data_IF_413238944704
#
_entry.id   IF_413238944704
#
_cell.length_a   1.000
_cell.length_b   1.000
_cell.length_c   1.000
_cell.angle_alpha   90.00
_cell.angle_beta   90.00
_cell.angle_gamma   90.00
#
_symmetry.space_group_name_H-M   'P 1'
#
loop_
_entity.id
_entity.type
_entity.pdbx_description
1 polymer ?
#
# COMPACT_ATOMS: atom_id res chain seq x y z
N UNK A 1 21.05 -13.91 -69.73
CA UNK A 1 19.85 -14.74 -69.65
C UNK A 1 21.03 -15.53 -68.83
N UNK A 2 20.87 -16.00 -67.67
CA UNK A 2 19.75 -16.55 -66.53
C UNK A 2 19.83 -15.81 -65.02
N UNK A 3 19.05 -15.16 -64.33
CA UNK A 3 18.89 -15.13 -63.01
C UNK A 3 19.75 -14.55 -62.30
N UNK A 4 19.76 -13.43 -61.88
CA UNK A 4 18.57 -12.77 -61.16
C UNK A 4 17.43 -13.58 -60.27
N UNK A 5 17.43 -13.92 -59.55
CA UNK A 5 16.62 -14.02 -57.79
C UNK A 5 16.86 -15.18 -57.02
N UNK A 6 16.83 -14.39 -56.02
CA UNK A 6 17.30 -14.98 -54.00
C UNK A 6 17.55 -14.06 -53.50
N UNK A 7 16.70 -12.63 -53.67
CA UNK A 7 15.37 -12.57 -52.66
C UNK A 7 16.07 -13.35 -51.22
N UNK A 8 15.86 -12.27 -50.54
CA UNK A 8 14.87 -11.85 -49.12
C UNK A 8 15.22 -12.97 -47.73
N UNK A 9 16.19 -13.00 -47.24
CA UNK A 9 15.45 -13.33 -45.65
C UNK A 9 16.65 -13.45 -44.94
N UNK A 10 17.50 -12.51 -44.22
CA UNK A 10 18.19 -12.32 -42.90
C UNK A 10 17.46 -10.87 -42.05
N UNK A 11 16.32 -10.49 -41.90
CA UNK A 11 16.08 -9.89 -40.85
C UNK A 11 14.97 -10.89 -40.24
N UNK A 12 14.73 -10.98 -39.01
CA UNK A 12 14.37 -12.48 -38.68
C UNK A 12 14.74 -12.53 -36.92
N UNK A 13 15.57 -12.27 -36.38
CA UNK A 13 16.46 -12.42 -34.97
C UNK A 13 16.81 -11.24 -34.34
N UNK A 14 16.37 -10.07 -34.52
CA UNK A 14 16.77 -9.37 -33.20
C UNK A 14 15.32 -9.64 -31.78
N UNK A 15 15.56 -10.96 -31.30
CA UNK A 15 14.63 -11.38 -30.02
C UNK A 15 14.42 -9.73 -29.08
N UNK A 16 12.88 -10.26 -29.47
CA UNK A 16 11.87 -9.27 -28.61
C UNK A 16 12.63 -9.22 -27.50
N UNK A 17 13.06 -8.17 -27.11
CA UNK A 17 13.29 -7.60 -25.58
C UNK A 17 11.99 -7.21 -25.00
N UNK A 18 11.08 -7.91 -25.03
CA UNK A 18 9.59 -8.12 -24.11
C UNK A 18 10.21 -7.42 -22.41
N UNK A 19 10.94 -6.30 -22.28
CA UNK A 19 10.47 -5.87 -20.63
C UNK A 19 9.38 -6.33 -20.43
N UNK A 20 9.17 -7.33 -19.08
CA UNK A 20 8.31 -7.58 -18.75
C UNK A 20 7.85 -5.87 -18.00
N UNK A 21 6.64 -5.80 -18.41
CA UNK A 21 5.42 -5.25 -17.78
C UNK A 21 5.68 -6.08 -16.48
N UNK A 22 6.61 -5.61 -15.56
CA UNK A 22 6.54 -5.61 -14.35
C UNK A 22 5.01 -5.35 -13.67
N UNK A 23 4.02 -5.79 -14.00
CA UNK A 23 2.60 -5.99 -12.89
C UNK A 23 2.95 -5.85 -11.83
N UNK A 24 2.94 -4.94 -11.28
CA UNK A 24 3.76 -4.62 -9.84
C UNK A 24 2.39 -4.84 -9.09
N UNK A 25 2.11 -6.30 -9.01
CA UNK A 25 1.23 -7.26 -8.37
C UNK A 25 1.12 -6.50 -7.09
N UNK A 26 -0.18 -6.27 -7.04
CA UNK A 26 -0.44 -5.34 -5.77
C UNK A 26 -0.39 -5.43 -4.50
N UNK A 27 0.77 -5.44 -3.86
CA UNK A 27 1.25 -5.53 -2.51
C UNK A 27 1.19 -4.89 -1.41
N UNK A 28 0.88 -5.35 -0.18
CA UNK A 28 0.60 -4.50 0.69
C UNK A 28 1.74 -3.22 0.92
N UNK A 29 2.71 -3.23 0.86
CA UNK A 29 4.10 -2.83 0.99
C UNK A 29 4.23 -1.68 0.35
N UNK A 30 4.93 -0.60 0.85
CA UNK A 30 4.89 0.61 0.10
C UNK A 30 4.36 1.96 0.93
N UNK A 31 4.14 2.96 0.20
CA UNK A 31 3.48 4.53 0.80
C UNK A 31 1.61 4.12 0.42
N UNK A 32 0.97 4.83 1.07
CA UNK A 32 -0.30 4.61 0.77
C UNK A 32 -1.17 5.97 1.16
N UNK A 33 -1.51 7.16 0.51
CA UNK A 33 -2.27 8.07 0.67
C UNK A 33 -3.42 7.55 1.21
N UNK A 34 -4.32 8.53 2.44
CA UNK A 34 -6.19 8.27 2.56
C UNK A 34 -6.41 8.98 1.38
N UNK A 35 -7.51 8.08 1.22
CA UNK A 35 -9.00 8.71 -0.07
C UNK A 35 -10.02 8.93 1.18
N UNK A 36 -10.11 7.97 2.33
CA UNK A 36 -11.17 8.52 3.18
C UNK A 36 -11.19 7.55 4.62
N UNK A 37 -11.84 8.30 5.50
CA UNK A 37 -12.06 7.30 6.99
C UNK A 37 -13.00 8.27 7.56
N UNK A 38 -13.82 7.51 8.54
CA UNK A 38 -14.78 7.53 9.53
C UNK A 38 -13.99 7.94 10.58
N UNK A 39 -13.26 8.48 10.83
CA UNK A 39 -12.37 8.77 11.91
C UNK A 39 -11.79 10.50 12.09
N UNK A 40 -12.48 10.84 10.34
CA UNK A 40 -11.53 12.55 10.09
C UNK A 40 -11.58 12.03 9.00
N UNK A 41 -11.69 13.21 8.27
CA UNK A 41 -10.97 13.97 7.04
C UNK A 41 -9.84 14.33 7.05
N UNK A 42 -8.63 13.62 6.11
CA UNK A 42 -7.25 13.98 6.38
C UNK A 42 -6.45 13.91 5.29
N UNK A 43 -6.14 15.11 3.92
CA UNK A 43 -5.72 14.90 2.54
C UNK A 43 -4.03 14.80 2.78
N UNK A 44 -3.44 14.96 3.88
CA UNK A 44 -2.22 14.86 4.04
C UNK A 44 -1.87 13.58 4.76
N UNK A 45 -3.36 12.52 4.90
CA UNK A 45 -2.59 11.30 5.92
C UNK A 45 -2.29 10.24 4.88
N UNK A 46 -1.29 9.65 5.61
CA UNK A 46 -0.73 8.29 4.98
C UNK A 46 0.12 7.41 5.83
N UNK A 47 -0.03 6.22 5.11
CA UNK A 47 0.79 5.08 5.41
C UNK A 47 1.48 4.65 5.47
N UNK A 48 2.68 4.23 5.62
CA UNK A 48 4.10 3.30 5.25
C UNK A 48 4.01 1.98 5.67
N UNK A 49 4.38 1.23 4.67
CA UNK A 49 4.26 0.05 4.88
C UNK A 49 5.45 -1.28 4.54
N UNK A 50 6.93 -1.48 5.84
CA UNK A 50 7.45 -1.57 5.39
C UNK A 50 7.93 -3.27 5.37
N UNK A 51 8.18 -4.28 4.63
CA UNK A 51 8.07 -5.66 4.50
C UNK A 51 9.13 -6.72 5.37
N UNK A 52 8.79 -7.02 6.58
CA UNK A 52 10.13 -8.12 6.71
C UNK A 52 9.91 -9.69 6.64
N UNK A 53 10.25 -10.47 5.30
CA UNK A 53 9.32 -11.43 5.46
C UNK A 53 7.86 -12.18 5.52
N UNK A 54 7.24 -12.58 6.36
CA UNK A 54 5.52 -12.64 6.71
C UNK A 54 5.47 -11.15 7.44
N UNK A 55 5.90 -10.74 8.15
CA UNK A 55 5.71 -9.30 9.29
C UNK A 55 5.81 -7.57 8.63
N UNK A 56 5.19 -7.30 8.82
CA UNK A 56 4.77 -6.12 7.74
C UNK A 56 4.63 -4.68 9.06
N UNK A 57 5.81 -4.02 9.07
CA UNK A 57 5.69 -2.76 10.18
C UNK A 57 5.25 -1.78 9.28
N UNK A 58 3.91 -1.50 10.37
CA UNK A 58 3.17 0.23 9.51
C UNK A 58 3.58 1.25 10.31
N UNK A 59 3.50 2.64 9.87
CA UNK A 59 3.96 3.37 10.22
C UNK A 59 2.61 4.38 9.94
N UNK A 60 1.70 5.39 10.39
CA UNK A 60 1.28 6.67 9.98
C UNK A 60 1.65 7.35 10.27
N UNK A 61 1.60 8.69 9.53
CA UNK A 61 1.68 10.30 9.97
C UNK A 61 1.21 11.02 10.89
N UNK A 62 0.01 10.25 10.88
CA UNK A 62 -1.09 11.16 11.84
C UNK A 62 -0.45 10.11 13.48
N UNK A 63 0.29 9.55 13.76
CA UNK A 63 0.92 9.14 15.25
C UNK A 63 0.36 7.97 15.83
N UNK A 64 0.34 7.04 14.79
CA UNK A 64 -0.05 5.20 15.25
C UNK A 64 0.66 5.06 14.23
N UNK A 65 1.11 3.60 14.83
CA UNK A 65 1.93 2.49 14.26
C UNK A 65 1.31 1.00 14.62
N UNK A 66 1.73 0.16 13.52
CA UNK A 66 1.11 -1.01 13.73
C UNK A 66 2.91 -2.25 13.37
N UNK A 67 2.53 -3.13 14.10
CA UNK A 67 3.29 -4.48 13.45
C UNK A 67 2.12 -5.58 12.83
N UNK A 68 1.87 -6.52 12.07
CA UNK A 68 0.93 -6.91 11.35
C UNK A 68 1.73 -8.42 10.62
N UNK A 69 0.92 -9.18 10.55
CA UNK A 69 1.52 -10.70 9.65
C UNK A 69 0.47 -10.65 8.70
N UNK A 70 1.14 -10.83 7.50
CA UNK A 70 0.83 -11.21 6.23
C UNK A 70 0.16 -12.86 6.40
N UNK A 71 -0.66 -12.72 5.27
CA UNK A 71 -0.92 -14.22 5.02
C UNK A 71 0.15 -15.44 4.67
N UNK A 72 0.87 -14.70 3.99
CA UNK A 72 2.16 -15.13 2.96
C UNK A 72 2.87 -14.53 3.06
N UNK A 73 4.15 -14.88 2.50
CA UNK A 73 5.79 -14.43 1.52
C UNK A 73 5.22 -14.16 0.60
N UNK A 74 5.52 -12.96 0.16
CA UNK A 74 5.71 -12.15 -1.04
C UNK A 74 3.95 -11.58 -1.36
N UNK A 75 3.52 -11.16 -2.05
CA UNK A 75 2.51 -10.10 -2.49
C UNK A 75 1.29 -11.00 -1.59
N UNK A 76 0.76 -10.05 -0.51
CA UNK A 76 0.09 -10.37 0.28
C UNK A 76 -1.62 -9.66 -0.08
N UNK A 77 -2.27 -10.35 0.02
CA UNK A 77 -3.42 -9.52 0.12
C UNK A 77 -4.24 -9.04 1.22
N UNK A 78 -3.91 -10.14 2.65
CA UNK A 78 -4.57 -9.60 4.35
C UNK A 78 -3.17 -9.47 4.78
N UNK A 79 -2.91 -8.51 5.90
CA UNK A 79 -2.85 -8.72 7.10
C UNK A 79 -3.32 -7.91 7.81
N UNK A 80 -3.00 -9.05 9.27
CA UNK A 80 -3.91 -8.47 10.70
C UNK A 80 -2.36 -8.60 11.65
N UNK A 81 -3.21 -7.75 13.13
CA UNK A 81 -2.02 -7.45 13.92
C UNK A 81 -2.79 -6.26 15.12
N UNK A 82 -1.70 -5.91 15.48
CA UNK A 82 -1.71 -5.20 17.03
C UNK A 82 -0.95 -3.64 16.27
N UNK A 83 -1.22 -2.61 17.26
CA UNK A 83 -0.57 -0.85 16.93
C UNK A 83 -0.97 -0.53 18.45
N UNK A 84 -0.25 0.97 18.35
CA UNK A 84 -0.65 1.51 19.23
C UNK A 84 -0.67 3.10 18.44
N UNK A 85 -1.44 4.04 19.31
CA UNK A 85 -1.80 5.59 18.93
C UNK A 85 -0.45 5.74 19.80
N UNK A 86 0.17 7.05 19.06
CA UNK A 86 1.37 7.68 20.05
C UNK A 86 0.54 8.49 21.45
N UNK A 87 1.28 8.83 22.39
CA UNK A 87 0.76 9.53 23.42
C UNK A 87 0.89 11.19 22.80
N UNK A 88 -0.48 11.57 23.11
CA UNK A 88 -1.28 12.58 22.81
C UNK A 88 -2.05 13.39 23.50
N UNK A 89 -1.39 14.53 24.70
CA UNK A 89 -2.89 14.75 25.62
C UNK A 89 -3.93 15.54 24.54
N UNK A 90 -5.23 15.12 25.07
CA UNK A 90 -6.32 15.95 24.81
C UNK A 90 -6.94 15.61 23.04
N UNK A 91 -6.49 14.04 22.63
CA UNK A 91 -6.71 13.42 21.83
C UNK A 91 -7.83 12.40 22.60
N UNK A 92 -8.64 11.57 21.93
CA UNK A 92 -9.51 10.50 22.46
C UNK A 92 -8.74 8.89 22.22
N UNK A 93 -7.82 9.08 21.02
CA UNK A 93 -7.09 7.69 20.92
C UNK A 93 -5.78 8.03 21.72
N UNK A 94 -5.75 8.97 22.15
CA UNK A 94 -4.13 9.17 23.04
C UNK A 94 -3.75 7.75 23.66
N UNK A 95 -2.99 7.09 23.47
CA UNK A 95 -1.80 5.72 24.02
C UNK A 95 -3.11 4.98 24.08
N UNK A 96 -3.63 4.77 23.58
CA UNK A 96 -4.50 3.46 23.15
C UNK A 96 -4.36 2.53 22.25
N UNK A 97 -4.08 0.91 22.62
CA UNK A 97 -4.01 0.23 21.40
C UNK A 97 -5.60 -0.13 20.46
N UNK A 98 -4.46 -1.05 19.55
CA UNK A 98 -5.60 -1.49 18.84
C UNK A 98 -5.50 -3.03 18.00
N UNK A 99 -6.17 -3.64 17.62
CA UNK A 99 -5.83 -4.55 16.61
C UNK A 99 -6.54 -3.79 15.16
N UNK A 100 -5.73 -4.19 14.36
CA UNK A 100 -5.87 -3.65 12.98
C UNK A 100 -6.01 -5.01 11.97
N UNK A 101 -6.88 -4.95 10.79
CA UNK A 101 -6.69 -5.81 9.62
C UNK A 101 -6.26 -4.88 8.30
N UNK A 102 -5.25 -5.10 7.60
CA UNK A 102 -5.55 -4.77 6.05
C UNK A 102 -5.86 -5.80 4.92
N UNK A 103 -6.81 -5.09 4.49
CA UNK A 103 -6.72 -5.67 3.01
C UNK A 103 -7.05 -4.93 1.87
N UNK A 104 -5.95 -5.72 0.74
CA UNK A 104 -5.93 -5.26 -0.24
C UNK A 104 -6.98 -5.49 -1.72
N UNK A 105 -7.81 -4.59 -1.92
CA UNK A 105 -9.22 -5.02 -3.51
C UNK A 105 -9.29 -4.18 -4.71
N UNK A 106 -9.00 -3.98 -5.82
CA UNK A 106 -9.19 -3.07 -6.73
C UNK A 106 -8.24 -2.40 -6.21
N UNK A 107 -6.54 -2.61 -6.63
CA UNK A 107 -5.67 -1.63 -6.19
C UNK A 107 -5.85 -0.51 -5.00
N UNK A 108 -6.71 -0.36 -3.99
CA UNK A 108 -7.13 -0.07 -2.54
C UNK A 108 -6.59 -0.76 -1.52
N UNK A 109 -5.85 -0.05 -0.34
CA UNK A 109 -6.10 -0.44 0.70
C UNK A 109 -7.48 -0.46 1.73
N UNK A 110 -7.52 -1.31 2.31
CA UNK A 110 -8.70 -1.11 3.02
C UNK A 110 -8.34 -1.10 4.72
N UNK A 111 -8.82 -0.83 5.17
CA UNK A 111 -8.13 -0.68 6.65
C UNK A 111 -9.56 -0.82 7.75
N UNK A 112 -9.42 -2.04 8.39
CA UNK A 112 -10.07 -2.10 10.02
C UNK A 112 -9.59 -1.61 10.98
N UNK A 113 -9.56 -1.03 11.87
CA UNK A 113 -8.86 -0.83 13.18
C UNK A 113 -9.57 -0.74 14.28
N UNK A 114 -9.64 -1.69 15.72
CA UNK A 114 -10.19 -1.53 16.77
C UNK A 114 -9.63 -1.16 17.99
N UNK A 115 -10.13 -0.10 18.33
CA UNK A 115 -9.08 0.46 19.59
C UNK A 115 -10.13 0.60 20.56
N UNK A 116 -9.51 0.17 21.38
CA UNK A 116 -10.01 -0.56 23.00
C UNK A 116 -9.79 1.14 23.35
N UNK A 117 -11.05 1.98 23.96
CA UNK A 117 -11.08 3.18 24.71
C UNK A 117 -10.69 2.98 26.01
N UNK A 118 -10.55 1.78 26.66
CA UNK A 118 -10.00 1.74 28.11
C UNK A 118 -10.97 1.80 29.21
N UNK A 119 -12.19 2.24 28.58
CA UNK A 119 -13.53 2.31 29.97
C UNK A 119 -14.46 0.61 29.05
N UNK A 120 -13.99 -0.35 28.95
CA UNK A 120 -14.49 -0.90 28.20
C UNK A 120 -15.27 -1.22 26.69
N UNK A 121 -15.63 0.46 26.27
CA UNK A 121 -15.89 0.27 24.89
C UNK A 121 -14.92 0.47 23.78
N UNK A 122 -15.49 0.08 22.86
CA UNK A 122 -14.65 -0.16 21.46
C UNK A 122 -15.15 0.69 20.17
N UNK A 123 -13.74 1.56 19.90
CA UNK A 123 -14.58 1.92 18.31
C UNK A 123 -13.80 1.46 17.20
N UNK A 124 -14.19 1.09 16.73
CA UNK A 124 -13.95 0.33 14.66
C UNK A 124 -13.88 1.14 14.22
N UNK A 125 -12.57 2.08 13.73
CA UNK A 125 -12.29 2.44 12.86
C UNK A 125 -12.23 2.00 11.31
N UNK A 126 -12.53 3.01 9.91
CA UNK A 126 -13.13 2.13 8.64
C UNK A 126 -11.79 3.37 7.67
N UNK A 127 -10.71 2.70 6.78
CA UNK A 127 -10.23 3.92 6.12
C UNK A 127 -9.90 2.98 5.13
N UNK A 128 -9.61 3.93 3.63
CA UNK A 128 -9.52 3.65 2.43
C UNK A 128 -8.37 4.58 1.97
N UNK A 129 -7.34 3.83 1.22
CA UNK A 129 -6.12 4.53 0.96
C UNK A 129 -5.72 3.56 -0.19
N UNK A 130 -5.44 4.78 -1.37
CA UNK A 130 -4.02 4.48 -2.33
C UNK A 130 -3.09 4.52 -2.24
N UNK A 131 -2.44 4.39 -3.64
CA UNK A 131 -1.04 4.65 -3.92
C UNK A 131 -1.10 5.99 -4.40
N UNK A 132 -0.33 7.27 -3.69
CA UNK A 132 -0.05 7.96 -3.86
C UNK A 132 0.29 8.64 -5.90
N UNK A 133 -0.87 9.72 -6.07
CA UNK A 133 -0.05 10.27 -7.22
C UNK A 133 1.40 10.82 -7.48
N UNK A 134 1.93 10.40 -8.20
CA UNK A 134 3.05 11.48 -8.99
C UNK A 134 2.72 12.67 -9.29
N UNK A 135 3.33 12.97 -8.31
CA UNK A 135 3.38 14.93 -8.68
C UNK A 135 4.21 15.08 -10.03
N UNK A 136 3.72 15.57 -11.25
CA UNK A 136 4.16 16.14 -12.55
C UNK A 136 5.67 16.99 -12.04
N UNK A 137 6.47 17.26 -12.76
CA UNK A 137 7.38 18.32 -11.87
C UNK A 137 6.90 19.61 -12.76
N UNK A 138 6.45 20.36 -12.33
CA UNK A 138 5.79 21.87 -12.76
C UNK A 138 7.16 22.31 -12.89
N UNK A 139 7.21 22.23 -14.47
CA UNK A 139 8.20 22.61 -16.07
C UNK A 139 7.23 24.44 -15.68
N UNK A 140 8.06 25.40 -14.47
CA UNK A 140 7.98 26.66 -14.56
C UNK A 140 8.42 27.11 -16.08
N UNK A 141 7.68 27.97 -16.92
CA UNK A 141 7.98 28.16 -18.37
C UNK A 141 8.65 29.93 -18.00
#
# INVERSE_FOLDING_TARGET
MRLAFKLISFAFFALLSSQEVRSQEAQLSGRWQQISSDAGSCAACFVGIVRQGTVLIVSANNGWSATVQADRNGPAHFATGRGRWKMRPGTIYSNKAFDVLFALRDEQLMMFMVVDLGNGSKRTITAVFARPVPKLPVTRA
#
